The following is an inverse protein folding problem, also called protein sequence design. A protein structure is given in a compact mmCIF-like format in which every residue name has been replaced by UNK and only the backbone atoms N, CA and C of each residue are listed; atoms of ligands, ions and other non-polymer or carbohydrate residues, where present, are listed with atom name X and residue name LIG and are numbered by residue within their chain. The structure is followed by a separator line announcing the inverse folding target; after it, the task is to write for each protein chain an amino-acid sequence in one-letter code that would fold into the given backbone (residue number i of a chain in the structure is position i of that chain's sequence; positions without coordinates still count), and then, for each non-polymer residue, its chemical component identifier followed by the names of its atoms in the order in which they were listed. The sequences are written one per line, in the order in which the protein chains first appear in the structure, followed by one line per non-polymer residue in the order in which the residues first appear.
data_IF_452330165021
#
_entry.id   IF_452330165021
#
_cell.length_a   1.000
_cell.length_b   1.000
_cell.length_c   1.000
_cell.angle_alpha   90.00
_cell.angle_beta   90.00
_cell.angle_gamma   90.00
#
_symmetry.space_group_name_H-M   'P 1'
#
loop_
_entity.id
_entity.type
_entity.pdbx_description
1 polymer ?
#
# COMPACT_ATOMS: atom_id res chain seq x y z
N UNK A 1 -18.61 8.94 -30.46
CA UNK A 1 -17.96 8.07 -29.46
C UNK A 1 -17.02 8.68 -27.97
N UNK A 2 -17.60 8.75 -27.16
CA UNK A 2 -16.83 9.53 -26.20
C UNK A 2 -16.09 8.87 -25.27
N UNK A 3 -14.74 9.21 -25.45
CA UNK A 3 -13.38 8.69 -25.18
C UNK A 3 -13.49 9.21 -23.58
N UNK A 4 -13.51 7.91 -22.83
CA UNK A 4 -13.26 7.30 -21.28
C UNK A 4 -12.31 8.49 -21.24
N UNK A 5 -12.39 9.61 -20.14
CA UNK A 5 -11.02 10.20 -19.60
C UNK A 5 -10.30 9.37 -18.91
N UNK A 6 -9.22 9.25 -19.49
CA UNK A 6 -8.13 8.56 -19.21
C UNK A 6 -8.08 8.47 -17.87
N UNK A 7 -7.67 7.25 -17.05
CA UNK A 7 -8.11 6.69 -15.51
C UNK A 7 -6.61 7.44 -14.63
N UNK A 8 -6.68 8.68 -13.94
CA UNK A 8 -5.86 9.79 -13.74
C UNK A 8 -4.53 9.45 -12.95
N UNK A 9 -4.72 8.23 -12.66
CA UNK A 9 -3.84 7.26 -11.90
C UNK A 9 -2.51 7.17 -12.83
N UNK A 10 -2.42 7.11 -13.80
CA UNK A 10 -1.44 6.66 -14.99
C UNK A 10 -0.51 7.92 -15.79
N UNK A 11 -1.03 9.53 -15.72
CA UNK A 11 -0.19 10.26 -16.23
C UNK A 11 0.90 10.82 -15.04
N UNK A 12 0.50 10.95 -13.75
CA UNK A 12 1.09 11.45 -12.82
C UNK A 12 2.40 11.07 -11.83
N UNK A 13 2.83 9.41 -12.42
CA UNK A 13 4.13 9.17 -12.29
C UNK A 13 4.89 9.84 -12.85
N UNK A 14 4.74 11.26 -13.55
CA UNK A 14 5.61 11.26 -15.04
C UNK A 14 6.40 12.53 -14.23
N UNK A 15 7.49 12.47 -15.18
CA UNK A 15 9.08 12.91 -15.22
C UNK A 15 9.51 13.29 -13.70
N UNK A 16 10.97 12.93 -13.61
CA UNK A 16 11.78 13.12 -12.54
C UNK A 16 11.83 14.61 -12.27
N UNK A 17 11.81 15.45 -10.85
CA UNK A 17 12.35 16.45 -10.69
C UNK A 17 13.59 17.01 -11.53
N UNK A 18 14.18 18.01 -11.41
CA UNK A 18 15.19 19.11 -11.85
C UNK A 18 16.26 18.37 -10.73
N UNK A 19 17.35 17.50 -10.65
CA UNK A 19 17.85 16.79 -10.41
C UNK A 19 17.70 15.33 -9.93
N UNK A 20 16.75 14.47 -11.11
CA UNK A 20 17.01 13.19 -10.98
C UNK A 20 16.16 12.44 -10.09
N UNK A 21 15.78 12.87 -8.93
CA UNK A 21 15.12 12.34 -7.71
C UNK A 21 13.78 12.18 -7.97
N UNK A 22 12.87 10.93 -8.07
CA UNK A 22 12.12 10.91 -8.08
C UNK A 22 11.09 10.84 -6.80
N UNK A 23 10.00 11.55 -6.75
CA UNK A 23 8.89 11.66 -5.50
C UNK A 23 8.99 10.16 -5.57
N UNK A 24 9.62 9.99 -4.14
CA UNK A 24 9.20 8.43 -3.47
C UNK A 24 7.39 8.47 -3.18
N UNK A 25 7.14 7.49 -3.85
CA UNK A 25 5.53 7.18 -4.33
C UNK A 25 5.16 5.92 -3.37
N UNK A 26 4.37 5.73 -2.22
CA UNK A 26 4.08 5.43 -0.93
C UNK A 26 3.98 6.09 0.19
N UNK A 27 3.43 5.70 1.28
CA UNK A 27 2.78 6.52 1.98
C UNK A 27 1.03 6.33 2.79
N UNK A 28 0.59 5.76 1.94
CA UNK A 28 -1.12 5.24 1.99
C UNK A 28 -1.30 4.82 3.19
N UNK A 29 -1.65 5.63 3.98
CA UNK A 29 -2.69 4.94 5.36
C UNK A 29 -3.72 4.11 4.91
N UNK A 30 -3.95 3.17 5.11
CA UNK A 30 -4.82 2.29 4.93
C UNK A 30 -6.30 3.00 5.76
N UNK A 31 -7.71 2.82 5.19
CA UNK A 31 -8.52 3.82 6.12
C UNK A 31 -8.57 2.96 7.20
N UNK A 32 -8.06 1.84 7.30
CA UNK A 32 -8.11 0.82 8.76
C UNK A 32 -6.91 0.85 9.70
N UNK A 33 -5.89 2.12 9.23
CA UNK A 33 -5.29 2.36 10.30
C UNK A 33 -3.99 1.76 10.29
N UNK A 34 -3.70 0.69 9.23
CA UNK A 34 -2.45 0.27 8.47
C UNK A 34 -1.79 1.00 7.63
N UNK A 35 -0.96 0.87 7.29
CA UNK A 35 -0.26 0.91 5.77
C UNK A 35 0.72 0.20 4.93
N UNK A 36 0.49 0.40 3.80
CA UNK A 36 1.33 -0.13 2.91
C UNK A 36 2.76 -0.47 3.23
N UNK A 37 3.10 -2.13 3.39
CA UNK A 37 4.50 -2.47 3.53
C UNK A 37 4.71 -2.64 5.12
N UNK A 38 3.19 -2.55 5.85
CA UNK A 38 3.59 -2.42 7.55
C UNK A 38 3.59 -3.69 7.45
N UNK A 39 4.18 -4.73 7.97
CA UNK A 39 4.43 -6.32 9.04
C UNK A 39 3.55 -6.29 9.99
N UNK A 40 2.63 -7.35 9.45
CA UNK A 40 1.76 -7.42 10.14
C UNK A 40 1.22 -9.24 10.69
N UNK A 41 0.78 -9.84 12.11
CA UNK A 41 0.38 -10.86 11.81
C UNK A 41 -1.21 -10.89 12.01
N UNK A 42 -1.37 -12.27 11.05
CA UNK A 42 -2.30 -12.60 10.24
C UNK A 42 -2.69 -13.98 10.44
N UNK A 43 -3.96 -14.62 10.78
CA UNK A 43 -4.41 -15.61 10.97
C UNK A 43 -3.79 -16.97 9.90
N UNK A 44 -3.62 -16.50 9.01
CA UNK A 44 -2.66 -17.08 7.53
C UNK A 44 -1.28 -17.39 7.97
N UNK A 45 -0.40 -16.53 8.84
CA UNK A 45 0.67 -15.81 9.00
C UNK A 45 1.12 -14.89 8.89
N UNK A 46 2.60 -14.32 8.98
CA UNK A 46 3.18 -13.24 9.46
C UNK A 46 3.53 -12.79 7.83
N UNK A 47 2.68 -11.65 7.22
CA UNK A 47 3.17 -10.81 6.12
C UNK A 47 2.96 -9.65 6.03
N UNK A 48 3.71 -8.81 4.91
CA UNK A 48 3.19 -7.47 4.37
C UNK A 48 1.94 -6.99 4.03
N UNK A 49 1.43 -5.64 4.65
CA UNK A 49 0.20 -5.20 3.95
C UNK A 49 0.91 -5.14 2.31
N UNK A 50 -0.19 -5.00 1.19
CA UNK A 50 0.09 -4.98 -0.23
C UNK A 50 -1.24 -4.45 -0.75
N UNK A 51 -1.88 -4.00 -0.10
CA UNK A 51 -3.42 -3.53 -0.25
C UNK A 51 -4.77 -3.36 0.33
N UNK A 52 -5.48 -2.51 0.46
CA UNK A 52 -6.75 -2.62 0.87
C UNK A 52 -8.21 -2.82 0.17
N UNK A 53 -9.34 -3.51 0.99
CA UNK A 53 -10.60 -3.41 -0.01
C UNK A 53 -11.22 -2.29 1.17
N UNK A 54 -12.55 -1.94 1.56
CA UNK A 54 -13.04 -1.16 1.89
C UNK A 54 -13.56 -1.65 3.65
N UNK A 55 -13.66 -2.90 4.02
CA UNK A 55 -13.06 -4.00 5.19
C UNK A 55 -12.08 -4.46 5.37
N UNK A 56 -11.44 -5.34 4.15
CA UNK A 56 -10.19 -6.00 4.14
C UNK A 56 -8.91 -5.68 3.89
N UNK A 57 -7.93 -5.82 3.89
CA UNK A 57 -6.83 -5.84 4.07
C UNK A 57 -6.11 -6.80 3.26
N UNK A 58 -5.23 -6.70 2.25
CA UNK A 58 -4.59 -7.62 1.22
C UNK A 58 -3.18 -7.89 2.19
N UNK A 59 -3.04 -9.14 2.52
CA UNK A 59 -1.66 -9.55 2.88
C UNK A 59 -0.86 -10.47 2.27
N UNK A 60 0.80 -9.88 2.32
CA UNK A 60 1.55 -10.88 0.90
C UNK A 60 2.55 -11.55 1.89
N UNK A 61 3.50 -12.61 1.74
CA UNK A 61 4.97 -12.74 1.94
C UNK A 61 5.80 -11.84 1.94
N UNK A 62 6.60 -12.33 2.20
CA UNK A 62 8.10 -11.70 2.15
C UNK A 62 8.58 -11.68 0.43
N UNK A 63 8.05 -12.48 -0.36
CA UNK A 63 8.03 -13.25 -1.63
C UNK A 63 7.36 -12.37 -2.55
N UNK A 64 6.26 -11.51 -1.86
CA UNK A 64 5.29 -10.82 -2.45
C UNK A 64 3.87 -11.90 -3.19
N UNK A 65 4.04 -13.21 -2.42
CA UNK A 65 3.17 -13.79 -2.94
C UNK A 65 1.51 -13.59 -1.88
N UNK A 66 0.73 -13.50 -2.29
CA UNK A 66 -0.20 -12.99 -1.98
C UNK A 66 -0.62 -14.29 -0.77
N UNK A 67 -1.28 -13.90 0.51
CA UNK A 67 -1.23 -14.86 1.74
C UNK A 67 -3.08 -14.82 1.79
N UNK A 68 -3.54 -14.00 1.67
CA UNK A 68 -5.10 -14.05 0.97
C UNK A 68 -5.18 -11.99 1.48
N UNK A 69 -6.87 -12.02 1.73
CA UNK A 69 -7.45 -11.12 1.73
C UNK A 69 -8.08 -11.30 3.19
N UNK A 70 -8.15 -10.31 4.83
CA UNK A 70 -8.22 -10.84 5.73
C UNK A 70 -9.10 -9.37 6.35
N UNK A 71 -10.07 -9.38 7.32
CA UNK A 71 -10.47 -8.58 8.28
C UNK A 71 -9.52 -7.76 8.91
N UNK A 72 -9.53 -6.23 8.66
CA UNK A 72 -8.77 -5.41 9.46
C UNK A 72 -8.81 -6.06 10.96
N UNK A 73 -10.09 -6.12 11.99
CA UNK A 73 -9.93 -6.51 12.94
C UNK A 73 -9.38 -7.68 13.52
N UNK A 74 -8.46 -8.81 12.26
CA UNK A 74 -7.95 -10.05 12.69
C UNK A 74 -6.47 -9.60 12.49
N UNK A 75 -5.96 -8.01 12.21
CA UNK A 75 -4.83 -8.19 11.87
C UNK A 75 -4.23 -7.33 13.17
N UNK A 76 -2.98 -7.69 13.55
CA UNK A 76 -1.93 -7.38 14.44
C UNK A 76 -1.18 -6.71 13.60
N UNK A 77 -0.85 -5.03 14.08
CA UNK A 77 0.60 -4.15 13.49
C UNK A 77 1.87 -4.91 14.43
N UNK A 78 2.76 -5.68 14.09
CA UNK A 78 3.90 -6.40 14.49
C UNK A 78 4.74 -4.61 14.34
N UNK A 79 5.15 -4.40 12.77
CA UNK A 79 6.26 -2.94 12.43
C UNK A 79 5.11 -2.38 11.71
N UNK A 80 5.66 -0.80 11.61
CA UNK A 80 5.45 0.28 11.31
C UNK A 80 6.54 0.19 9.57
N UNK A 81 5.99 0.68 8.41
CA UNK A 81 6.95 0.54 7.64
C UNK A 81 7.33 2.36 7.61
N UNK A 82 8.54 2.15 7.38
CA UNK A 82 9.63 3.52 8.01
C UNK A 82 9.87 4.06 6.23
N UNK A 83 9.60 3.73 5.71
CA UNK A 83 9.49 4.17 4.31
C UNK A 83 8.94 4.98 4.01
N UNK A 84 7.97 5.53 4.11
CA UNK A 84 6.65 6.47 4.07
C UNK A 84 7.66 7.96 3.47
N UNK A 85 6.92 8.83 2.93
CA UNK A 85 7.35 10.11 2.91
C UNK A 85 6.23 10.94 4.12
N UNK A 86 6.62 11.29 5.17
CA UNK A 86 5.76 12.18 5.47
C UNK A 86 5.95 13.56 5.37
N UNK A 87 4.97 13.98 4.30
CA UNK A 87 5.00 15.65 3.72
C UNK A 87 4.44 16.22 5.21
N UNK A 88 5.08 17.02 5.65
CA UNK A 88 4.68 18.04 6.60
C UNK A 88 3.43 19.04 5.57
#
# INVERSE_FOLDING_TARGET
MQRVPVIRRQLHLMVPAKGGVKRKYGGTTTKLGLRKGDLVNSPKGIGFVSGQTEKQISVSDANWKRLGQISSSKLTLIRRSTGLIVSY
#
